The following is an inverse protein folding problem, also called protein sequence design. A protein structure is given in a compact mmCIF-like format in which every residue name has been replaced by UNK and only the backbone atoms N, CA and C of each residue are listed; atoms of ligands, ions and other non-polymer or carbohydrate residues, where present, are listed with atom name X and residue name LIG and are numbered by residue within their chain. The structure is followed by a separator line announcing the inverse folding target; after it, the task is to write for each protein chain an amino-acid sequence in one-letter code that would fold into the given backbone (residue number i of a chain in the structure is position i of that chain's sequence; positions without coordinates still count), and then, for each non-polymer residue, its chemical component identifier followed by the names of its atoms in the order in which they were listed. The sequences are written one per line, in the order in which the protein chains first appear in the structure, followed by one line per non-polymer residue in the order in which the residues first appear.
data_IF_640462835157
#
_entry.id   IF_640462835157
#
_cell.length_a   1.000
_cell.length_b   1.000
_cell.length_c   1.000
_cell.angle_alpha   90.00
_cell.angle_beta   90.00
_cell.angle_gamma   90.00
#
_symmetry.space_group_name_H-M   'P 1'
#
loop_
_entity.id
_entity.type
_entity.pdbx_description
1 polymer ?
#
# COMPACT_ATOMS: atom_id res chain seq x y z
N UNK A 1 1.49 23.66 17.63
CA UNK A 1 1.54 23.94 16.71
C UNK A 1 2.29 23.54 15.76
N UNK A 2 1.79 22.96 14.93
CA UNK A 2 3.11 21.67 13.78
C UNK A 2 3.39 22.91 12.88
N UNK A 3 4.90 22.76 12.45
CA UNK A 3 5.45 23.33 11.64
C UNK A 3 5.97 22.35 10.29
N UNK A 4 5.24 22.31 9.39
CA UNK A 4 5.57 21.71 7.98
C UNK A 4 7.00 22.21 7.57
N UNK A 5 8.12 21.36 7.59
CA UNK A 5 9.38 21.37 7.16
C UNK A 5 9.22 21.22 5.22
N UNK A 6 9.54 22.02 4.71
CA UNK A 6 9.28 21.63 3.02
C UNK A 6 10.50 22.27 2.04
N UNK A 7 10.83 20.98 0.95
CA UNK A 7 12.42 21.07 0.14
C UNK A 7 11.11 21.49 -1.08
N UNK A 8 11.71 22.61 -1.87
CA UNK A 8 10.65 23.10 -3.14
C UNK A 8 11.66 23.77 -3.70
N UNK A 9 11.63 23.54 -5.53
CA UNK A 9 13.01 24.56 -6.08
C UNK A 9 11.53 25.58 -6.58
N UNK A 10 10.19 25.45 -6.84
CA UNK A 10 9.65 26.29 -7.20
C UNK A 10 8.95 27.00 -6.09
N UNK A 11 9.55 28.12 -5.94
CA UNK A 11 9.35 29.59 -5.03
C UNK A 11 8.00 29.97 -4.46
N UNK A 12 6.69 29.97 -5.63
CA UNK A 12 5.12 29.93 -5.24
C UNK A 12 4.53 28.60 -4.55
N UNK A 13 4.98 28.16 -4.00
CA UNK A 13 4.26 26.93 -3.45
C UNK A 13 4.45 26.85 -2.28
N UNK A 14 4.99 27.29 -1.40
CA UNK A 14 5.70 27.55 -0.04
C UNK A 14 4.76 28.50 0.47
N UNK A 15 4.53 29.66 -0.22
CA UNK A 15 3.95 31.17 -0.07
C UNK A 15 2.24 30.65 0.10
N UNK A 16 1.87 29.80 -1.19
CA UNK A 16 0.74 29.74 -1.18
C UNK A 16 0.10 28.76 -0.42
N UNK A 17 0.79 27.87 0.31
CA UNK A 17 0.24 26.74 1.06
C UNK A 17 0.46 27.00 2.23
N UNK A 18 0.82 28.25 2.83
CA UNK A 18 0.87 28.89 3.77
C UNK A 18 -0.40 30.01 4.24
N UNK A 19 -0.27 30.62 3.18
CA UNK A 19 -1.79 31.36 3.13
C UNK A 19 -3.26 30.35 3.77
N UNK A 20 -3.43 28.74 2.68
CA UNK A 20 -4.14 28.13 2.96
C UNK A 20 -3.99 27.72 4.50
N UNK A 21 -3.08 27.60 4.89
CA UNK A 21 -2.84 26.92 6.39
C UNK A 21 -3.26 28.15 7.42
N UNK A 22 -3.06 29.49 6.93
CA UNK A 22 -3.32 30.63 8.04
C UNK A 22 -4.84 30.27 7.60
N UNK A 23 -5.67 30.28 6.74
CA UNK A 23 -7.17 30.47 6.92
C UNK A 23 -7.35 29.46 7.52
N UNK A 24 -6.98 28.23 7.35
CA UNK A 24 -7.78 27.10 8.08
C UNK A 24 -7.24 27.18 9.36
N UNK A 25 -6.18 28.02 10.01
CA UNK A 25 -6.10 27.82 11.59
C UNK A 25 -6.83 29.36 11.80
N UNK A 26 -7.33 29.82 11.29
CA UNK A 26 -8.28 31.08 11.45
C UNK A 26 -10.16 30.43 11.97
N UNK A 27 -10.29 29.60 10.68
CA UNK A 27 -11.58 28.59 10.54
C UNK A 27 -11.39 28.13 11.74
N UNK A 28 -10.80 27.66 12.84
CA UNK A 28 -10.80 26.60 13.99
C UNK A 28 -10.16 25.41 13.42
N UNK A 29 -9.22 25.48 12.97
CA UNK A 29 -8.31 24.22 12.96
C UNK A 29 -8.70 23.07 11.82
N UNK A 30 -8.18 21.95 11.60
CA UNK A 30 -8.69 20.42 10.78
C UNK A 30 -8.46 19.49 11.26
N UNK A 31 -9.41 18.63 11.85
CA UNK A 31 -9.37 17.14 12.08
C UNK A 31 -9.06 16.15 10.85
N UNK A 32 -8.42 15.07 11.16
CA UNK A 32 -8.16 13.96 10.20
C UNK A 32 -8.22 12.86 11.26
N UNK A 33 -8.27 11.74 9.97
CA UNK A 33 -8.22 10.28 10.49
C UNK A 33 -7.40 9.26 9.86
N UNK A 34 -6.91 8.43 10.13
CA UNK A 34 -6.38 6.76 9.24
C UNK A 34 -6.93 6.32 9.37
N UNK A 35 -7.60 5.76 7.90
CA UNK A 35 -8.75 4.40 7.77
C UNK A 35 -8.20 3.85 7.68
N UNK A 36 -7.04 3.47 7.09
CA UNK A 36 -6.05 2.18 6.54
C UNK A 36 -4.66 2.61 6.02
N UNK A 37 -3.65 1.83 7.20
CA UNK A 37 -2.45 1.77 7.02
C UNK A 37 -1.53 0.46 6.58
N UNK A 38 -0.82 0.52 5.27
CA UNK A 38 -0.42 -0.79 4.66
C UNK A 38 0.17 0.12 3.30
N UNK A 39 1.16 -0.87 3.12
CA UNK A 39 2.18 -0.71 1.77
C UNK A 39 1.61 -2.01 1.12
N UNK A 40 1.66 -1.84 -0.51
CA UNK A 40 1.67 -2.62 -1.20
C UNK A 40 3.22 -3.54 -2.43
N UNK A 41 3.02 -4.47 -2.79
CA UNK A 41 4.05 -4.80 -3.76
C UNK A 41 3.34 -5.59 -4.62
N UNK A 42 3.11 -5.26 -5.92
CA UNK A 42 2.27 -6.16 -6.97
C UNK A 42 3.57 -6.96 -7.87
N UNK A 43 4.19 -8.08 -7.76
CA UNK A 43 4.60 -9.22 -8.41
C UNK A 43 4.83 -9.67 -9.49
N UNK A 44 5.04 -10.41 -10.80
CA UNK A 44 4.04 -11.08 -11.92
C UNK A 44 4.87 -12.04 -11.54
N UNK A 45 4.19 -13.28 -11.40
CA UNK A 45 4.77 -14.45 -11.68
C UNK A 45 4.22 -15.39 -12.74
N UNK A 46 4.76 -15.92 -13.65
CA UNK A 46 4.72 -17.06 -15.17
C UNK A 46 4.85 -18.22 -14.66
N UNK A 47 3.65 -18.80 -15.06
CA UNK A 47 3.22 -20.26 -14.38
C UNK A 47 3.62 -20.77 -16.14
N UNK A 48 3.81 -22.55 -16.25
CA UNK A 48 3.88 -22.98 -17.55
C UNK A 48 2.68 -22.78 -18.65
N UNK A 49 1.26 -22.71 -17.64
CA UNK A 49 -0.06 -22.99 -18.02
C UNK A 49 -1.03 -21.76 -17.69
N UNK A 50 -2.30 -21.37 -18.30
CA UNK A 50 -3.75 -20.74 -17.68
C UNK A 50 -4.02 -21.75 -16.32
N UNK A 51 -4.33 -23.27 -16.69
CA UNK A 51 -4.29 -24.42 -15.39
C UNK A 51 -3.79 -23.95 -14.33
N UNK A 52 -2.63 -23.83 -14.56
CA UNK A 52 -1.63 -23.83 -13.54
C UNK A 52 -1.82 -22.62 -12.78
N UNK A 53 -1.31 -21.95 -13.50
CA UNK A 53 -1.66 -20.08 -12.96
C UNK A 53 -3.20 -19.87 -11.85
N UNK A 54 -4.36 -20.76 -12.03
CA UNK A 54 -5.27 -20.62 -11.70
C UNK A 54 -5.28 -21.48 -10.40
N UNK A 55 -4.60 -23.05 -10.74
CA UNK A 55 -4.46 -23.69 -9.12
C UNK A 55 -3.88 -23.04 -8.07
N UNK A 56 -2.53 -22.33 -8.34
CA UNK A 56 -1.88 -21.19 -7.73
C UNK A 56 -2.36 -20.39 -7.02
N UNK A 57 -2.88 -19.71 -7.93
CA UNK A 57 -4.27 -18.25 -7.32
C UNK A 57 -5.08 -19.38 -6.07
N UNK A 58 -6.08 -20.48 -6.68
CA UNK A 58 -6.65 -21.01 -5.83
C UNK A 58 -6.39 -21.61 -4.30
N UNK A 59 -5.06 -22.16 -4.75
CA UNK A 59 -3.94 -21.88 -3.60
C UNK A 59 -3.91 -21.17 -2.80
N UNK A 60 -3.25 -19.63 -3.30
CA UNK A 60 -3.05 -18.58 -2.43
C UNK A 60 -4.39 -18.07 -1.55
N UNK A 61 -5.37 -18.24 -2.38
CA UNK A 61 -6.92 -17.82 -1.89
C UNK A 61 -7.16 -18.67 -0.46
N UNK A 62 -6.50 -19.72 -0.43
CA UNK A 62 -6.46 -20.79 0.72
C UNK A 62 -6.56 -20.33 1.91
N UNK A 63 -6.95 -20.96 3.03
CA UNK A 63 -6.10 -20.61 4.30
C UNK A 63 -4.98 -20.89 4.66
N UNK A 64 -4.64 -22.53 4.15
CA UNK A 64 -2.93 -23.31 4.19
C UNK A 64 -2.33 -22.61 3.38
N UNK A 65 -2.64 -22.08 2.21
CA UNK A 65 -1.27 -21.29 0.97
C UNK A 65 -1.20 -19.61 1.89
N UNK A 66 -2.30 -19.26 2.20
CA UNK A 66 -1.98 -17.48 2.58
C UNK A 66 -1.84 -17.84 3.96
N UNK A 67 -1.78 -19.31 4.63
CA UNK A 67 -0.95 -18.86 6.12
C UNK A 67 0.96 -19.38 5.59
N UNK A 68 1.15 -19.94 4.86
CA UNK A 68 2.27 -20.32 4.82
C UNK A 68 3.43 -18.93 4.02
N UNK A 69 2.10 -18.14 2.94
CA UNK A 69 3.06 -17.17 2.11
C UNK A 69 3.22 -15.85 3.45
N UNK A 70 2.34 -16.14 4.53
CA UNK A 70 2.24 -14.67 5.51
C UNK A 70 3.59 -15.25 6.32
N UNK A 71 3.50 -16.05 7.06
CA UNK A 71 4.77 -16.48 7.93
C UNK A 71 6.40 -16.52 7.24
N UNK A 72 6.02 -16.91 6.25
CA UNK A 72 7.68 -16.30 4.93
C UNK A 72 7.30 -14.98 4.89
N UNK A 73 6.70 -14.19 4.12
CA UNK A 73 6.72 -12.47 4.57
C UNK A 73 6.94 -11.89 6.23
N UNK A 74 6.13 -12.16 7.08
CA UNK A 74 6.28 -11.82 8.18
C UNK A 74 7.76 -12.20 8.91
N UNK A 75 8.10 -13.46 8.44
CA UNK A 75 9.85 -13.43 9.10
C UNK A 75 10.78 -12.69 8.31
N UNK A 76 10.48 -11.89 6.77
CA UNK A 76 11.44 -11.11 6.73
C UNK A 76 12.10 -9.99 7.45
N UNK A 77 10.71 -9.08 8.68
CA UNK A 77 10.96 -8.15 9.58
C UNK A 77 10.23 -8.14 10.33
N UNK A 78 10.63 -7.93 11.44
CA UNK A 78 9.84 -7.62 12.36
C UNK A 78 8.37 -6.20 12.21
N UNK A 79 8.32 -5.80 11.28
CA UNK A 79 7.06 -4.81 11.55
C UNK A 79 6.62 -5.60 9.99
N UNK A 80 6.96 -6.73 9.10
CA UNK A 80 6.07 -6.55 8.24
C UNK A 80 4.98 -7.95 8.82
N UNK A 81 3.68 -7.33 7.96
CA UNK A 81 2.40 -7.97 8.66
C UNK A 81 1.83 -7.96 7.62
N UNK A 82 1.79 -9.33 6.53
CA UNK A 82 0.86 -9.83 5.88
C UNK A 82 -0.69 -9.16 6.18
N UNK A 83 -1.52 -8.30 5.34
CA UNK A 83 -3.11 -8.37 5.73
C UNK A 83 -3.97 -9.05 4.81
N UNK A 84 -3.40 -9.35 3.56
CA UNK A 84 -4.14 -9.94 2.55
C UNK A 84 -3.55 -10.11 1.19
N UNK A 85 -3.78 -10.93 0.35
CA UNK A 85 -3.27 -11.02 -1.15
C UNK A 85 -4.44 -10.81 -2.27
N UNK A 86 -4.15 -9.74 -3.24
CA UNK A 86 -5.15 -9.64 -3.85
C UNK A 86 -4.53 -10.37 -5.26
N UNK A 87 -4.97 -10.67 -5.84
CA UNK A 87 -4.55 -12.06 -7.27
C UNK A 87 -5.06 -12.13 -8.46
N UNK A 88 -4.61 -11.48 -9.76
CA UNK A 88 -5.04 -11.19 -10.50
C UNK A 88 -4.35 -12.00 -11.58
N UNK A 89 -5.08 -12.94 -12.65
CA UNK A 89 -4.81 -13.63 -13.65
C UNK A 89 -5.02 -12.87 -14.98
N UNK A 90 -3.48 -13.38 -15.82
CA UNK A 90 -3.65 -12.45 -17.59
C UNK A 90 -3.22 -13.89 -18.12
N UNK A 91 -4.12 -15.23 -18.58
CA UNK A 91 -3.61 -16.11 -18.75
C UNK A 91 -2.59 -16.86 -18.35
N UNK A 92 -1.58 -17.03 -18.37
CA UNK A 92 -0.63 -17.60 -17.71
C UNK A 92 0.30 -16.90 -16.50
N UNK A 93 0.18 -15.69 -16.74
CA UNK A 93 0.96 -14.69 -15.53
C UNK A 93 -0.07 -14.46 -14.52
N UNK A 94 0.45 -14.31 -13.33
CA UNK A 94 -0.18 -14.22 -12.07
C UNK A 94 0.25 -12.75 -11.59
N UNK A 95 -0.52 -11.90 -10.80
CA UNK A 95 -0.10 -10.67 -10.49
C UNK A 95 -0.90 -10.86 -9.22
#
# INVERSE_FOLDING_TARGET
SFRFQWQQQKKSLVASTNRGCRAICLGGGASSRILADGMTRGPVVRLPSACQAAEVKAWLESPEGFKIVKEAFDSTSRFARLQKLLISLAGRNLY
#
